data_IF_475270366145
#
_entry.id   IF_475270366145
#
_cell.length_a   1.000
_cell.length_b   1.000
_cell.length_c   1.000
_cell.angle_alpha   90.00
_cell.angle_beta   90.00
_cell.angle_gamma   90.00
#
_symmetry.space_group_name_H-M   'P 1'
#
loop_
_entity.id
_entity.type
_entity.pdbx_description
1 polymer ?
#
# COMPACT_ATOMS: atom_id res chain seq x y z
N UNK A 1 -19.42 30.60 13.59
CA UNK A 1 -18.95 29.16 13.07
C UNK A 1 -19.37 29.01 11.54
N UNK A 2 -18.71 29.49 10.59
CA UNK A 2 -19.03 28.59 9.14
C UNK A 2 -18.34 27.35 9.29
N UNK A 3 -19.49 26.54 8.82
CA UNK A 3 -19.70 25.08 8.14
C UNK A 3 -18.74 24.90 6.91
N UNK A 4 -17.68 24.47 6.59
CA UNK A 4 -17.31 24.12 5.77
C UNK A 4 -17.47 22.97 5.05
N UNK A 5 -18.61 23.12 3.69
CA UNK A 5 -19.49 22.28 3.70
C UNK A 5 -18.30 22.08 2.17
N UNK A 6 -17.75 21.05 1.62
CA UNK A 6 -16.92 21.23 0.77
C UNK A 6 -17.56 20.48 -0.33
N UNK A 7 -17.87 21.56 -1.59
CA UNK A 7 -18.74 20.99 -3.00
C UNK A 7 -18.01 20.15 -3.89
N UNK A 8 -18.83 19.25 -3.93
CA UNK A 8 -18.54 17.88 -5.03
C UNK A 8 -17.34 18.63 -6.10
N UNK A 9 -17.64 19.56 -6.88
CA UNK A 9 -16.68 20.23 -7.28
C UNK A 9 -15.23 20.57 -7.21
N UNK A 10 -15.20 20.94 -6.24
CA UNK A 10 -13.70 21.11 -5.88
C UNK A 10 -13.00 20.26 -5.01
N UNK A 11 -13.98 19.03 -4.74
CA UNK A 11 -13.37 17.72 -4.39
C UNK A 11 -12.40 17.27 -5.57
N UNK A 12 -13.39 17.59 -7.02
CA UNK A 12 -13.08 16.69 -7.98
C UNK A 12 -11.56 17.35 -8.88
N UNK A 13 -11.72 18.90 -8.72
CA UNK A 13 -10.83 19.30 -9.01
C UNK A 13 -9.64 19.47 -7.85
N UNK A 14 -9.68 19.52 -6.51
CA UNK A 14 -8.32 18.82 -5.54
C UNK A 14 -8.04 17.40 -6.18
N UNK A 15 -9.06 16.52 -6.72
CA UNK A 15 -8.24 15.03 -6.66
C UNK A 15 -7.54 14.84 -7.73
N UNK A 16 -7.68 15.32 -9.24
CA UNK A 16 -7.28 15.57 -10.59
C UNK A 16 -6.13 16.38 -10.26
N UNK A 17 -5.93 17.35 -9.74
CA UNK A 17 -4.36 18.04 -9.13
C UNK A 17 -3.30 17.33 -8.31
N UNK A 18 -3.72 16.57 -7.38
CA UNK A 18 -2.89 15.41 -6.91
C UNK A 18 -2.73 14.60 -7.48
N UNK A 19 -3.79 14.21 -8.96
CA UNK A 19 -3.05 12.80 -9.48
C UNK A 19 -2.40 13.36 -10.40
N UNK A 20 -2.19 14.29 -11.23
CA UNK A 20 -1.08 15.11 -11.78
C UNK A 20 -0.11 15.47 -11.45
N UNK A 21 -0.17 15.92 -10.32
CA UNK A 21 1.58 16.25 -9.68
C UNK A 21 2.50 14.45 -9.20
N UNK A 22 1.30 13.75 -9.09
CA UNK A 22 1.43 12.21 -8.43
C UNK A 22 2.31 11.99 -9.61
N UNK A 23 2.24 11.78 -10.68
CA UNK A 23 2.51 11.58 -12.16
C UNK A 23 3.97 12.18 -12.55
N UNK A 24 4.67 13.22 -11.71
CA UNK A 24 5.48 13.65 -12.42
C UNK A 24 7.16 13.31 -11.22
N UNK A 25 6.24 12.89 -10.06
CA UNK A 25 7.36 12.46 -8.64
C UNK A 25 8.24 11.61 -8.43
N UNK A 26 9.54 11.95 -8.60
CA UNK A 26 10.40 11.22 -8.62
C UNK A 26 10.21 9.71 -7.57
N UNK A 27 11.33 8.59 -7.66
CA UNK A 27 10.91 7.27 -6.85
C UNK A 27 11.57 7.98 -5.29
N UNK A 28 12.19 9.27 -5.05
CA UNK A 28 13.06 9.67 -4.01
C UNK A 28 11.72 10.30 -3.28
N UNK A 29 10.98 11.60 -4.37
CA UNK A 29 10.07 12.02 -3.86
C UNK A 29 8.58 11.60 -3.22
N UNK A 30 8.83 10.30 -3.34
CA UNK A 30 7.01 9.55 -3.24
C UNK A 30 7.54 8.74 -1.88
N UNK A 31 9.12 8.52 -2.06
CA UNK A 31 9.43 8.27 -0.26
C UNK A 31 9.30 9.31 0.62
N UNK A 32 9.25 10.35 0.29
CA UNK A 32 9.82 11.62 0.93
C UNK A 32 8.11 11.79 1.49
N UNK A 33 7.19 11.93 0.41
CA UNK A 33 5.75 12.16 0.92
C UNK A 33 5.23 10.98 1.82
N UNK A 34 5.54 9.58 1.18
CA UNK A 34 5.21 8.29 2.17
C UNK A 34 5.66 8.49 3.76
N UNK A 35 7.16 8.92 3.81
CA UNK A 35 7.58 9.69 5.38
C UNK A 35 6.82 10.58 5.78
N UNK A 36 6.85 11.69 4.96
CA UNK A 36 5.82 12.46 5.84
C UNK A 36 3.75 12.22 6.06
N UNK A 37 3.77 11.57 5.41
CA UNK A 37 2.35 10.91 5.79
C UNK A 37 2.23 10.47 6.87
N UNK A 38 3.27 9.30 7.14
CA UNK A 38 3.57 8.03 8.57
C UNK A 38 3.98 8.91 9.79
N UNK A 39 4.34 10.16 9.70
CA UNK A 39 4.80 11.40 10.53
C UNK A 39 3.58 12.14 10.59
N UNK A 40 1.98 12.43 10.21
CA UNK A 40 1.41 13.31 10.42
C UNK A 40 -0.06 12.36 10.70
N UNK A 41 -0.22 11.25 10.56
CA UNK A 41 -1.04 10.23 10.75
C UNK A 41 -1.39 9.89 12.06
N UNK A 42 -2.74 9.74 12.77
CA UNK A 42 -2.95 10.44 13.48
C UNK A 42 -3.11 8.81 14.03
N UNK A 43 -3.16 8.28 13.43
CA UNK A 43 -3.12 6.70 14.53
C UNK A 43 -1.71 6.25 14.90
N UNK A 44 -1.28 5.99 15.53
CA UNK A 44 0.00 4.96 15.49
C UNK A 44 -0.48 3.27 15.58
N UNK A 45 0.54 2.81 14.59
CA UNK A 45 0.14 1.28 15.07
C UNK A 45 0.67 0.24 16.07
N UNK A 46 0.23 -0.21 16.64
CA UNK A 46 0.23 -1.57 17.60
C UNK A 46 1.59 -1.68 17.73
N UNK A 47 2.12 -1.82 19.16
CA UNK A 47 3.44 -1.80 18.90
C UNK A 47 3.90 -3.58 18.62
N UNK A 48 4.87 -4.14 17.79
CA UNK A 48 5.03 -5.51 16.90
C UNK A 48 4.20 -5.63 16.20
N UNK A 49 3.38 -4.72 15.73
CA UNK A 49 2.54 -5.21 14.23
C UNK A 49 3.22 -5.94 13.23
N UNK A 50 2.23 -6.99 12.35
CA UNK A 50 2.58 -7.45 11.85
C UNK A 50 1.47 -8.19 10.43
N UNK A 51 2.37 -7.57 9.34
CA UNK A 51 1.15 -7.79 8.19
C UNK A 51 1.97 -8.90 7.56
N UNK A 52 1.39 -9.89 6.91
CA UNK A 52 1.25 -11.19 6.15
C UNK A 52 0.64 -10.59 4.85
N UNK A 53 1.35 -10.39 4.16
CA UNK A 53 1.31 -9.93 2.26
C UNK A 53 1.46 -10.77 1.53
N UNK A 54 0.68 -11.48 0.73
CA UNK A 54 0.61 -12.37 -0.56
C UNK A 54 0.53 -11.13 -1.44
N UNK A 55 1.59 -11.64 -2.51
CA UNK A 55 2.14 -11.00 -3.90
C UNK A 55 1.73 -12.15 -5.08
N UNK A 56 1.70 -11.12 -6.17
CA UNK A 56 2.22 -12.03 -7.23
C UNK A 56 3.52 -11.99 -7.88
N UNK A 57 4.37 -12.76 -7.69
CA UNK A 57 5.38 -13.25 -8.38
C UNK A 57 5.80 -12.31 -9.67
N UNK A 58 6.84 -10.76 -9.54
CA UNK A 58 6.94 -10.51 -11.13
C UNK A 58 8.19 -10.97 -11.88
N UNK A 59 7.82 -10.63 -13.21
CA UNK A 59 8.88 -11.37 -13.74
C UNK A 59 10.09 -10.06 -14.23
N UNK A 60 9.91 -8.79 -13.54
CA UNK A 60 11.36 -7.97 -13.43
C UNK A 60 11.93 -8.05 -12.20
N UNK A 61 13.07 -8.22 -12.22
CA UNK A 61 13.61 -8.62 -10.92
C UNK A 61 14.00 -6.83 -10.35
N UNK A 62 14.15 -5.66 -11.51
CA UNK A 62 14.27 -4.97 -10.59
C UNK A 62 12.70 -4.13 -10.12
N UNK A 63 11.73 -4.73 -10.26
CA UNK A 63 10.41 -4.15 -10.02
C UNK A 63 10.49 -4.70 -8.26
N UNK A 64 11.08 -5.83 -8.21
CA UNK A 64 10.91 -6.72 -7.13
C UNK A 64 11.82 -5.82 -5.64
N UNK A 65 13.27 -5.50 -6.60
CA UNK A 65 14.36 -5.28 -5.83
C UNK A 65 13.72 -3.26 -5.44
N UNK A 66 13.14 -2.79 -6.66
CA UNK A 66 12.21 -1.37 -5.95
C UNK A 66 11.02 -1.61 -5.37
N UNK A 67 10.21 -2.31 -5.04
CA UNK A 67 9.07 -2.88 -4.41
C UNK A 67 9.92 -2.94 -2.23
N UNK A 68 11.00 -3.77 -2.77
CA UNK A 68 11.66 -4.12 -0.77
C UNK A 68 12.31 -3.02 -0.50
N UNK A 69 13.03 -1.99 -1.34
CA UNK A 69 13.18 -0.73 -0.90
C UNK A 69 12.14 -0.07 -0.23
N UNK A 70 10.59 0.29 -0.80
CA UNK A 70 9.24 0.62 -0.09
C UNK A 70 8.89 -0.08 0.76
N UNK A 71 8.93 -1.28 0.94
CA UNK A 71 8.87 -1.97 2.36
C UNK A 71 9.59 -1.75 3.42
N UNK A 72 11.24 -1.67 3.03
CA UNK A 72 12.14 -1.05 3.78
C UNK A 72 11.88 0.16 4.78
N UNK A 73 11.57 0.85 3.67
CA UNK A 73 11.36 2.36 4.21
C UNK A 73 9.99 2.21 4.70
N UNK A 74 9.08 1.63 4.68
CA UNK A 74 7.63 1.44 5.32
C UNK A 74 7.46 1.04 6.51
N UNK A 75 8.64 -0.22 6.63
CA UNK A 75 9.30 -0.67 8.22
C UNK A 75 9.89 0.03 9.05
N UNK A 76 10.97 0.46 8.73
CA UNK A 76 11.40 1.90 9.35
C UNK A 76 11.02 2.99 10.14
N UNK A 77 9.64 3.24 8.99
CA UNK A 77 9.03 5.00 9.54
C UNK A 77 7.69 4.25 10.50
N UNK A 78 7.62 3.24 10.17
CA UNK A 78 6.35 2.80 11.25
C UNK A 78 6.50 1.80 12.20
N UNK A 79 7.68 0.99 12.31
CA UNK A 79 7.70 -0.41 12.89
C UNK A 79 7.23 -1.20 12.73
N UNK A 80 5.83 -1.64 12.26
CA UNK A 80 4.92 -2.82 11.69
C UNK A 80 5.98 -3.65 10.73
N UNK A 81 5.87 -4.61 10.99
CA UNK A 81 6.86 -5.70 10.24
C UNK A 81 5.43 -6.28 8.93
N UNK A 82 6.40 -6.50 7.70
CA UNK A 82 5.82 -7.29 6.48
C UNK A 82 6.50 -8.28 5.96
N UNK A 83 5.58 -9.45 5.85
CA UNK A 83 6.33 -10.67 5.74
C UNK A 83 5.80 -11.28 4.34
N UNK A 84 6.17 -11.37 3.23
CA UNK A 84 5.57 -10.74 1.67
C UNK A 84 5.98 -12.36 1.61
N UNK A 85 5.15 -12.92 1.02
CA UNK A 85 4.94 -14.37 0.28
C UNK A 85 4.63 -14.08 -1.02
N UNK A 86 6.09 -14.31 -2.12
CA UNK A 86 5.33 -14.28 -3.81
C UNK A 86 5.26 -15.55 -4.22
N UNK A 87 4.07 -15.59 -4.80
CA UNK A 87 3.15 -16.84 -5.55
C UNK A 87 3.66 -16.43 -7.14
N UNK A 88 2.99 -17.64 -7.61
CA UNK A 88 2.46 -17.51 -8.98
C UNK A 88 1.07 -16.84 -9.32
N UNK A 89 0.80 -16.40 -10.51
CA UNK A 89 -0.43 -16.06 -10.97
C UNK A 89 -1.90 -16.76 -10.54
N UNK A 90 -1.63 -17.66 -10.71
CA UNK A 90 -2.78 -19.12 -10.62
C UNK A 90 -2.65 -19.28 -9.28
N UNK A 91 -2.08 -18.87 -8.11
CA UNK A 91 -1.81 -19.60 -6.71
C UNK A 91 -2.38 -18.50 -6.07
N UNK A 92 -2.48 -17.19 -6.81
CA UNK A 92 -2.89 -15.84 -6.02
C UNK A 92 -4.45 -16.13 -5.27
N UNK A 93 -5.22 -16.52 -6.46
CA UNK A 93 -6.85 -16.59 -5.83
C UNK A 93 -7.68 -17.75 -5.28
N UNK A 94 -6.91 -19.08 -5.21
CA UNK A 94 -7.13 -20.02 -4.55
C UNK A 94 -6.41 -19.87 -3.08
N UNK A 95 -5.42 -19.28 -2.94
CA UNK A 95 -4.72 -18.44 -1.32
C UNK A 95 -5.80 -17.39 -0.40
N UNK A 96 -5.65 -16.84 -1.38
CA UNK A 96 -6.75 -15.60 -0.75
C UNK A 96 -8.22 -16.04 -0.37
N UNK A 97 -8.79 -16.88 -1.52
CA UNK A 97 -9.63 -17.61 -1.18
C UNK A 97 -9.66 -18.77 0.31
N UNK A 98 -8.55 -19.41 0.37
CA UNK A 98 -8.63 -20.27 1.67
C UNK A 98 -8.00 -19.61 2.78
N UNK A 99 -7.52 -18.13 2.63
CA UNK A 99 -7.08 -17.04 3.56
C UNK A 99 -8.79 -16.46 4.38
N UNK A 100 -9.34 -16.27 3.20
CA UNK A 100 -10.66 -15.10 3.84
C UNK A 100 -11.82 -16.53 4.22
N UNK A 101 -11.68 -17.67 3.78
CA UNK A 101 -12.70 -18.70 4.82
C UNK A 101 -12.39 -19.29 5.93
N UNK A 102 -10.55 -19.49 6.61
CA UNK A 102 -10.60 -19.87 7.33
C UNK A 102 -10.39 -18.63 8.39
N UNK A 103 -10.02 -17.09 7.93
CA UNK A 103 -9.96 -16.23 8.68
C UNK A 103 -8.18 -15.75 9.45
N UNK A 104 -7.58 -16.84 8.89
CA UNK A 104 -6.16 -16.91 9.06
C UNK A 104 -5.10 -16.55 7.92
N UNK A 105 -3.73 -16.36 8.17
CA UNK A 105 -2.40 -16.45 7.46
C UNK A 105 -2.48 -15.33 6.46
N UNK A 106 -3.27 -14.82 5.76
CA UNK A 106 -3.23 -13.45 5.21
C UNK A 106 -3.65 -12.38 5.55
N UNK A 107 -3.12 -10.94 5.60
CA UNK A 107 -3.66 -9.46 6.18
C UNK A 107 -3.91 -9.02 5.08
N UNK A 108 -3.05 -9.28 3.84
CA UNK A 108 -2.93 -8.40 2.63
C UNK A 108 -2.81 -9.15 1.11
N UNK A 109 -3.77 -8.78 0.67
CA UNK A 109 -3.38 -9.99 -0.50
C UNK A 109 -3.14 -8.77 -2.37
N UNK A 110 -2.29 -8.53 -2.73
CA UNK A 110 -1.97 -8.08 -4.04
C UNK A 110 -2.57 -8.85 -5.46
N UNK A 111 -3.88 -9.09 -5.81
CA UNK A 111 -4.03 -9.38 -6.59
C UNK A 111 -4.65 -9.01 -7.69
N UNK A 112 -4.84 -9.34 -8.91
CA UNK A 112 -5.40 -8.76 -10.29
C UNK A 112 -6.95 -8.84 -9.67
N UNK A 113 -7.49 -7.77 -10.58
CA UNK A 113 -9.03 -7.80 -10.21
C UNK A 113 -9.83 -8.72 -11.60
N UNK A 114 -10.51 -9.88 -10.58
CA UNK A 114 -11.28 -10.61 -11.03
C UNK A 114 -12.35 -9.90 -12.47
N UNK A 115 -12.43 -10.71 -13.28
CA UNK A 115 -12.95 -9.87 -14.36
C UNK A 115 -14.42 -10.97 -13.78
#
# INVERSE_FOLDING_TARGET
MTEFTPDRRSLLKGSAAALAAAATLSADQMLGYAKAWAQTAPWKPEAGANINMLRWKRFVEAEDVAFMKIVDAFQKATGVKINISNESFDDIQPKASVAANTGQGLDMVWGLYSL
#
